data_IF_330160931472
#
_entry.id   IF_330160931472
#
_cell.length_a   1.000
_cell.length_b   1.000
_cell.length_c   1.000
_cell.angle_alpha   90.00
_cell.angle_beta   90.00
_cell.angle_gamma   90.00
#
_symmetry.space_group_name_H-M   'P 1'
#
loop_
_entity.id
_entity.type
_entity.pdbx_description
1 polymer ?
#
# COMPACT_ATOMS: atom_id res chain seq x y z
N UNK A 1 -13.14 -20.38 18.51
CA UNK A 1 -14.03 -19.45 18.68
C UNK A 1 -13.59 -19.25 16.77
N UNK A 2 -15.27 -19.08 16.05
CA UNK A 2 -14.88 -19.05 14.50
C UNK A 2 -14.55 -17.60 14.77
N UNK A 3 -13.53 -17.72 14.14
CA UNK A 3 -13.06 -16.24 14.06
C UNK A 3 -13.53 -16.12 12.56
N UNK A 4 -14.04 -14.57 12.47
CA UNK A 4 -14.95 -13.74 11.11
C UNK A 4 -13.82 -13.02 11.13
N UNK A 5 -12.89 -12.07 9.45
CA UNK A 5 -12.70 -11.25 9.44
C UNK A 5 -13.70 -10.05 9.33
N UNK A 6 -12.82 -8.59 9.86
CA UNK A 6 -13.47 -7.90 9.52
C UNK A 6 -14.32 -7.36 8.67
N UNK A 7 -15.55 -6.75 8.00
CA UNK A 7 -16.06 -6.80 6.33
C UNK A 7 -16.58 -5.66 6.50
N UNK A 8 -16.72 -4.22 5.63
CA UNK A 8 -16.68 -3.06 5.38
C UNK A 8 -16.89 -2.45 3.96
N UNK A 9 -17.68 -1.49 3.77
CA UNK A 9 -17.47 -0.92 2.55
C UNK A 9 -17.42 0.28 2.68
N UNK A 10 -16.11 0.66 1.57
CA UNK A 10 -15.56 2.51 1.73
C UNK A 10 -15.67 3.04 0.35
N UNK A 11 -16.71 3.73 0.48
CA UNK A 11 -17.10 4.98 -0.56
C UNK A 11 -16.09 5.94 -0.44
N UNK A 12 -15.47 6.33 -1.53
CA UNK A 12 -14.08 7.26 -1.25
C UNK A 12 -14.03 8.14 -2.13
N UNK A 13 -13.75 9.60 -1.82
CA UNK A 13 -13.35 10.39 -2.95
C UNK A 13 -11.80 9.88 -4.14
N UNK A 14 -12.42 10.64 -4.88
CA UNK A 14 -11.20 10.42 -6.20
C UNK A 14 -9.85 11.34 -5.69
N UNK A 15 -8.11 10.74 -5.31
CA UNK A 15 -7.77 11.14 -5.35
C UNK A 15 -7.66 12.69 -6.12
N UNK A 16 -6.96 13.99 -5.07
CA UNK A 16 -6.75 15.04 -5.82
C UNK A 16 -5.34 15.90 -5.92
N UNK A 17 -5.27 14.66 -5.87
CA UNK A 17 -3.06 14.97 -6.35
C UNK A 17 -3.37 15.10 -7.88
N UNK A 18 -2.33 15.64 -8.42
CA UNK A 18 -2.48 16.88 -9.33
C UNK A 18 -0.80 16.96 -9.72
N UNK A 19 -0.12 16.92 -10.67
CA UNK A 19 0.58 16.90 -11.15
C UNK A 19 1.14 18.54 -11.48
N UNK A 20 2.12 19.27 -10.84
CA UNK A 20 2.24 21.05 -10.50
C UNK A 20 2.48 21.06 -11.65
N UNK A 21 3.21 20.28 -13.01
CA UNK A 21 3.91 21.23 -14.34
C UNK A 21 2.52 21.21 -15.20
N UNK A 22 2.10 20.01 -14.85
CA UNK A 22 0.74 19.69 -15.83
C UNK A 22 -0.72 19.86 -15.12
N UNK A 23 -0.68 20.01 -14.46
CA UNK A 23 -2.06 20.20 -14.02
C UNK A 23 -2.96 18.95 -14.09
N UNK A 24 -2.78 17.73 -14.58
CA UNK A 24 -3.07 16.36 -14.63
C UNK A 24 -3.16 15.62 -13.61
N UNK A 25 -4.21 14.57 -13.36
CA UNK A 25 -4.33 13.93 -11.94
C UNK A 25 -3.26 12.89 -12.66
N UNK A 26 -2.45 13.06 -11.23
CA UNK A 26 -1.59 11.66 -11.09
C UNK A 26 -2.28 10.48 -11.12
N UNK A 27 -1.71 9.13 -11.33
CA UNK A 27 -1.69 7.91 -11.49
C UNK A 27 -0.82 8.15 -9.90
N UNK A 28 -1.13 6.74 -9.93
CA UNK A 28 -0.52 6.24 -8.33
C UNK A 28 -1.05 6.82 -7.18
N UNK A 29 -2.20 7.80 -6.80
CA UNK A 29 -1.98 7.95 -5.45
C UNK A 29 -3.36 7.26 -4.74
N UNK A 30 -3.74 6.83 -3.47
CA UNK A 30 -4.52 6.39 -2.59
C UNK A 30 -5.83 7.65 -3.24
N UNK A 31 -7.39 6.68 -3.07
CA UNK A 31 -8.10 7.49 -2.81
C UNK A 31 -8.69 8.52 -1.99
N UNK A 32 -8.72 9.40 -1.61
CA UNK A 32 -9.22 10.37 -0.60
C UNK A 32 -9.82 9.52 0.45
N UNK A 33 -9.19 10.22 1.43
CA UNK A 33 -9.96 9.09 2.95
C UNK A 33 -9.27 7.92 2.66
N UNK A 34 -8.47 7.55 2.14
CA UNK A 34 -7.94 5.78 2.25
C UNK A 34 -7.23 5.58 3.58
N UNK A 35 -5.97 6.22 3.64
CA UNK A 35 -5.18 6.19 4.23
C UNK A 35 -5.43 6.70 5.91
N UNK A 36 -6.80 7.70 6.01
CA UNK A 36 -6.86 8.12 7.07
C UNK A 36 -7.95 6.73 7.84
N UNK A 37 -8.58 5.81 6.79
CA UNK A 37 -9.16 4.50 7.52
C UNK A 37 -8.29 3.35 7.68
N UNK A 38 -7.21 3.07 6.70
CA UNK A 38 -6.73 1.88 6.43
C UNK A 38 -5.39 2.18 7.58
N UNK A 39 -4.65 3.35 7.95
CA UNK A 39 -3.93 3.41 9.11
C UNK A 39 -4.07 2.05 10.24
N UNK A 40 -5.46 2.96 10.72
CA UNK A 40 -5.90 2.50 11.96
C UNK A 40 -6.05 1.19 12.38
N UNK A 41 -6.51 0.85 11.17
CA UNK A 41 -6.53 -0.90 10.46
C UNK A 41 -5.35 -1.11 11.10
N UNK A 42 -4.17 -0.83 10.22
CA UNK A 42 -2.99 -1.30 10.36
C UNK A 42 -1.84 -1.32 11.74
N UNK A 43 -2.18 -0.52 12.04
CA UNK A 43 -1.40 0.00 13.49
C UNK A 43 -2.03 0.63 14.51
N UNK A 44 -3.53 0.40 14.62
CA UNK A 44 -4.10 0.96 15.86
C UNK A 44 -4.34 2.62 15.90
N UNK A 45 -4.06 2.91 17.42
CA UNK A 45 -3.78 4.29 17.73
C UNK A 45 -2.43 4.74 17.76
N UNK A 46 -1.25 4.10 17.36
CA UNK A 46 0.45 4.59 17.08
C UNK A 46 0.58 5.43 16.25
N UNK A 47 0.88 6.79 16.06
CA UNK A 47 1.09 7.79 15.66
C UNK A 47 2.66 7.36 15.32
N UNK A 48 3.19 7.10 16.27
CA UNK A 48 4.69 6.77 15.92
C UNK A 48 4.79 5.58 15.25
N UNK A 49 4.23 4.57 15.04
CA UNK A 49 4.02 3.71 13.85
C UNK A 49 5.03 3.98 12.67
N UNK A 50 5.71 3.10 11.94
CA UNK A 50 6.32 2.95 10.72
C UNK A 50 5.60 1.89 10.01
N UNK A 51 4.90 2.53 8.82
CA UNK A 51 4.13 1.86 7.67
C UNK A 51 5.49 1.62 6.69
N UNK A 52 5.58 1.01 5.94
CA UNK A 52 6.08 0.90 4.82
C UNK A 52 4.82 0.91 3.88
N UNK A 53 4.77 1.74 2.91
CA UNK A 53 4.36 1.96 1.35
C UNK A 53 4.58 1.48 0.39
N UNK A 54 4.30 0.00 -0.21
CA UNK A 54 5.11 -0.33 -1.37
C UNK A 54 4.46 -0.17 -2.43
N UNK A 55 4.78 -0.11 -3.60
CA UNK A 55 4.71 0.67 -5.06
C UNK A 55 4.11 1.98 -4.79
N UNK A 56 4.86 2.77 -3.79
CA UNK A 56 3.81 3.91 -2.93
C UNK A 56 3.19 5.28 -3.99
N UNK A 57 3.43 4.98 -5.52
CA UNK A 57 3.53 5.68 -6.07
C UNK A 57 3.63 7.62 -5.67
N UNK A 58 2.75 8.42 -5.15
CA UNK A 58 2.58 9.26 -4.83
C UNK A 58 1.79 9.34 -3.64
N UNK A 59 2.18 8.95 -2.72
CA UNK A 59 1.51 8.13 -1.29
C UNK A 59 1.92 9.61 -0.45
N UNK A 60 2.83 10.17 -0.21
CA UNK A 60 3.40 11.00 0.60
C UNK A 60 2.59 12.63 -0.01
N UNK A 61 1.75 12.44 -1.17
CA UNK A 61 1.15 13.56 -1.93
C UNK A 61 2.53 14.17 -2.62
N UNK A 62 1.85 15.51 -3.21
CA UNK A 62 3.16 16.35 -4.59
C UNK A 62 3.45 17.55 -3.26
N UNK A 63 4.82 17.20 -3.06
CA UNK A 63 5.71 18.54 -2.49
C UNK A 63 6.10 19.79 -3.92
N UNK A 64 4.99 20.14 -4.33
CA UNK A 64 5.25 21.40 -5.05
C UNK A 64 5.62 22.18 -4.14
N UNK A 65 5.68 23.30 -5.38
CA UNK A 65 6.71 24.87 -4.48
C UNK A 65 6.17 25.73 -3.47
N UNK A 66 5.48 24.91 -3.07
CA UNK A 66 4.01 25.75 -2.39
C UNK A 66 3.89 24.90 -0.30
N UNK A 67 4.90 23.75 -0.44
CA UNK A 67 5.13 23.12 0.97
C UNK A 67 3.81 21.90 0.32
N UNK A 68 4.44 20.59 0.20
CA UNK A 68 3.69 20.00 -0.11
C UNK A 68 2.40 19.21 0.73
N UNK A 69 1.32 19.13 0.78
CA UNK A 69 0.25 18.45 0.88
C UNK A 69 0.80 17.02 1.23
N UNK A 70 0.75 16.87 2.28
CA UNK A 70 0.83 15.22 2.95
C UNK A 70 -0.63 14.39 2.94
N UNK A 71 -0.67 13.45 2.50
CA UNK A 71 -1.89 13.06 2.34
C UNK A 71 -2.45 12.89 3.59
N UNK A 72 -3.72 12.89 4.31
CA UNK A 72 -4.37 12.74 5.55
C UNK A 72 -4.02 11.33 6.02
N UNK A 73 -3.73 11.04 7.01
CA UNK A 73 -3.21 9.46 7.38
C UNK A 73 -2.12 8.99 6.61
N UNK A 74 -0.89 9.54 6.43
CA UNK A 74 0.58 9.22 6.00
C UNK A 74 0.79 9.70 7.35
N UNK A 75 1.77 8.89 7.66
CA UNK A 75 2.47 9.03 9.28
C UNK A 75 3.59 9.71 9.75
N UNK A 76 4.28 10.61 10.16
CA UNK A 76 5.48 11.09 10.20
C UNK A 76 6.74 9.97 10.24
N UNK A 77 6.77 9.30 10.34
CA UNK A 77 7.83 7.43 10.42
C UNK A 77 7.35 7.08 9.11
N UNK A 78 6.66 7.08 8.57
CA UNK A 78 6.24 5.96 7.26
C UNK A 78 7.39 6.16 6.26
N UNK A 79 7.45 5.13 5.47
CA UNK A 79 8.45 4.94 4.33
C UNK A 79 7.52 4.82 3.24
N UNK A 80 7.82 5.40 2.36
CA UNK A 80 7.63 5.12 0.74
C UNK A 80 8.61 4.41 -0.06
N UNK A 81 8.39 3.27 -0.41
CA UNK A 81 9.16 2.14 -1.67
C UNK A 81 8.59 2.22 -2.80
N UNK A 82 9.22 2.93 -3.97
CA UNK A 82 8.90 2.75 -5.60
C UNK A 82 9.89 2.53 -6.38
N UNK A 83 9.39 2.21 -7.82
CA UNK A 83 10.57 2.32 -8.91
C UNK A 83 10.33 3.14 -9.46
N UNK A 84 9.74 3.83 -9.34
CA UNK A 84 9.73 5.45 -9.92
C UNK A 84 10.26 6.30 -9.49
N UNK A 85 11.85 6.92 -9.68
CA UNK A 85 12.31 8.22 -9.55
C UNK A 85 11.40 9.04 -9.34
N UNK A 86 10.56 9.23 -9.94
CA UNK A 86 9.91 10.82 -10.46
C UNK A 86 8.77 10.91 -9.19
N UNK A 87 8.36 9.53 -8.35
CA UNK A 87 7.64 9.57 -7.13
C UNK A 87 8.57 9.87 -5.74
N UNK A 88 9.70 9.72 -6.36
CA UNK A 88 10.91 10.34 -4.89
C UNK A 88 10.51 9.62 -3.37
N UNK A 89 10.62 8.44 -3.93
CA UNK A 89 10.83 7.56 -2.43
C UNK A 89 11.55 7.33 -1.86
N UNK A 90 11.23 7.09 -0.05
CA UNK A 90 12.50 6.55 0.54
C UNK A 90 13.69 5.65 0.04
N UNK A 91 12.91 4.73 -0.56
CA UNK A 91 13.30 3.31 -1.13
C UNK A 91 13.13 3.60 -2.45
N UNK A 92 14.10 4.14 -3.33
CA UNK A 92 14.51 3.57 -4.40
C UNK A 92 14.07 1.95 -5.31
N UNK A 93 13.55 1.37 -5.30
CA UNK A 93 13.53 -0.05 -6.02
C UNK A 93 12.39 -0.61 -6.16
N UNK A 94 12.84 -1.70 -6.87
CA UNK A 94 11.85 -2.81 -7.16
C UNK A 94 11.32 -3.77 -6.48
N UNK A 95 10.03 -3.94 -6.19
CA UNK A 95 9.03 -4.82 -5.10
C UNK A 95 9.52 -5.99 -5.27
N UNK A 96 9.53 -6.17 -6.29
CA UNK A 96 9.56 -7.90 -6.67
C UNK A 96 11.03 -8.78 -5.83
N UNK A 97 11.91 -7.50 -5.82
CA UNK A 97 13.47 -7.60 -5.12
C UNK A 97 13.26 -7.34 -3.52
N UNK A 98 11.82 -7.17 -2.62
CA UNK A 98 11.74 -6.49 -1.86
C UNK A 98 12.50 -7.06 -0.20
N UNK A 99 12.53 -7.94 -0.33
CA UNK A 99 13.18 -9.19 1.29
C UNK A 99 14.60 -8.38 1.21
N UNK A 100 15.72 -8.03 0.18
CA UNK A 100 16.84 -7.64 -0.24
C UNK A 100 16.54 -6.32 -0.05
N UNK A 101 15.60 -5.65 -0.44
CA UNK A 101 15.95 -3.98 -0.34
C UNK A 101 15.56 -3.48 0.50
N UNK A 102 14.68 -3.94 1.53
CA UNK A 102 14.29 -3.45 2.78
C UNK A 102 14.67 -3.60 4.09
N UNK A 103 15.51 -4.96 4.06
CA UNK A 103 16.02 -5.60 5.23
C UNK A 103 17.67 -4.89 4.99
N UNK A 104 18.09 -3.85 4.14
CA UNK A 104 19.30 -3.03 4.18
C UNK A 104 19.04 -1.71 4.97
N UNK A 105 17.78 -1.04 4.31
CA UNK A 105 17.25 0.76 4.64
C UNK A 105 17.05 0.66 6.17
N UNK A 106 16.58 -0.13 6.54
CA UNK A 106 15.40 0.23 7.78
C UNK A 106 16.30 -0.46 9.21
N UNK A 107 17.24 -1.50 9.33
CA UNK A 107 17.75 -2.22 10.43
C UNK A 107 16.52 -2.06 11.56
N UNK A 108 15.66 -2.38 11.27
CA UNK A 108 14.43 -2.46 12.08
C UNK A 108 13.23 -2.94 11.60
N UNK A 109 12.29 -3.79 12.03
CA UNK A 109 10.40 -4.49 11.23
C UNK A 109 9.74 -3.07 11.35
N UNK A 110 9.76 -3.06 10.41
CA UNK A 110 7.99 -2.31 9.84
C UNK A 110 6.99 -2.55 11.32
N UNK A 111 6.56 -1.80 11.44
CA UNK A 111 5.23 -1.96 12.48
C UNK A 111 3.88 -2.81 11.57
N UNK A 112 3.60 -2.38 10.09
CA UNK A 112 2.71 -2.40 9.03
C UNK A 112 3.32 -2.43 7.98
N UNK A 113 3.00 -2.91 6.96
CA UNK A 113 3.34 -2.67 5.49
C UNK A 113 1.39 -2.75 4.84
N UNK A 114 1.92 -1.52 3.61
CA UNK A 114 0.49 -1.27 2.75
C UNK A 114 1.27 -1.50 1.24
N UNK A 115 0.17 -2.15 0.98
CA UNK A 115 0.64 -2.36 -0.97
C UNK A 115 -0.36 -1.93 -1.52
N UNK A 116 -0.33 -1.15 -2.57
CA UNK A 116 -0.38 -0.83 -3.67
C UNK A 116 -0.30 -0.93 -5.00
N UNK A 117 0.11 -1.90 -5.61
CA UNK A 117 1.09 -2.66 -7.19
C UNK A 117 0.20 -1.79 -8.09
N UNK A 118 0.85 -1.50 -9.56
CA UNK A 118 -0.09 -1.40 -11.00
C UNK A 118 -0.92 -2.91 -10.92
N UNK A 119 -2.23 -2.70 -10.96
CA UNK A 119 -3.24 -3.78 -11.55
C UNK A 119 -3.00 -4.89 -12.35
N UNK A 120 -2.85 -4.22 -13.43
CA UNK A 120 -2.47 -4.59 -14.81
C UNK A 120 -1.53 -4.47 -15.75
N UNK A 121 -1.03 -4.99 -16.71
CA UNK A 121 0.28 -4.62 -17.38
C UNK A 121 -0.01 -3.02 -18.35
N UNK A 122 -1.33 -3.04 -18.61
CA UNK A 122 -2.09 -1.93 -18.84
C UNK A 122 -1.65 -0.57 -17.93
N UNK A 123 -2.02 -0.99 -16.30
CA UNK A 123 -2.08 0.21 -15.69
C UNK A 123 0.11 0.11 -14.79
N UNK A 124 0.93 -1.03 -15.16
CA UNK A 124 1.82 -0.31 -15.21
C UNK A 124 2.44 0.49 -16.18
N UNK A 125 2.09 0.31 -17.55
CA UNK A 125 2.66 1.37 -18.35
C UNK A 125 2.38 2.89 -17.93
N UNK A 126 1.01 3.20 -17.34
CA UNK A 126 0.26 4.47 -16.94
C UNK A 126 1.30 5.37 -15.57
N UNK A 127 2.56 3.91 -14.54
CA UNK A 127 3.13 4.13 -13.94
C UNK A 127 4.68 4.07 -14.68
N UNK A 128 5.22 4.32 -15.82
CA UNK A 128 6.13 4.56 -16.23
C UNK A 128 7.28 3.11 -16.03
N UNK A 129 6.38 2.26 -15.22
CA UNK A 129 6.90 1.02 -15.31
C UNK A 129 6.78 0.07 -16.45
N UNK A 130 7.76 -0.22 -16.83
CA UNK A 130 7.86 -1.86 -18.18
C UNK A 130 7.10 -2.81 -17.93
N UNK A 131 6.34 -3.37 -18.75
CA UNK A 131 4.89 -4.18 -18.65
C UNK A 131 6.01 -5.22 -18.08
N UNK A 132 6.92 -5.98 -17.91
CA UNK A 132 7.11 -6.89 -17.29
C UNK A 132 8.37 -6.48 -15.73
N UNK A 133 7.56 -5.49 -15.12
CA UNK A 133 7.35 -5.12 -13.45
C UNK A 133 6.66 -5.26 -12.94
N UNK A 134 5.65 -5.79 -13.07
CA UNK A 134 4.37 -6.27 -12.47
C UNK A 134 5.32 -7.10 -11.61
N UNK A 135 4.54 -6.58 -10.13
CA UNK A 135 4.98 -7.55 -9.20
C UNK A 135 3.91 -8.91 -9.31
N UNK A 136 4.40 -9.87 -8.89
CA UNK A 136 3.06 -10.93 -8.53
C UNK A 136 2.09 -10.57 -7.27
N UNK A 137 1.29 -10.67 -7.22
CA UNK A 137 0.34 -10.47 -5.79
C UNK A 137 0.43 -11.04 -4.90
N UNK A 138 0.74 -12.72 -4.96
CA UNK A 138 0.65 -13.31 -3.92
C UNK A 138 2.28 -13.93 -3.19
N UNK A 139 3.18 -13.37 -4.30
CA UNK A 139 4.59 -13.27 -3.79
C UNK A 139 4.74 -12.16 -2.97
N UNK A 140 4.48 -10.57 -3.59
CA UNK A 140 4.49 -9.28 -2.42
C UNK A 140 4.21 -9.60 -1.53
N UNK A 141 2.51 -9.90 -0.81
CA UNK A 141 2.23 -10.36 -0.17
C UNK A 141 2.67 -11.13 0.71
N UNK A 142 3.64 -12.57 0.20
CA UNK A 142 3.99 -13.43 1.52
C UNK A 142 5.57 -12.85 1.54
N UNK A 143 6.48 -11.88 0.56
CA UNK A 143 7.48 -11.23 1.54
C UNK A 143 7.41 -10.13 2.42
N UNK A 144 6.54 -9.33 2.17
CA UNK A 144 5.76 -8.63 2.63
C UNK A 144 5.68 -9.60 4.40
N UNK A 145 5.16 -9.86 4.40
CA UNK A 145 4.91 -11.19 5.38
C UNK A 145 5.91 -11.35 6.22
N UNK A 146 6.93 -11.10 5.91
CA UNK A 146 8.11 -11.55 5.96
C UNK A 146 8.83 -10.60 6.88
N UNK A 147 8.52 -9.46 6.30
CA UNK A 147 9.32 -8.20 6.45
C UNK A 147 8.83 -7.58 7.71
N UNK A 148 7.73 -8.42 8.53
CA UNK A 148 6.69 -7.34 9.78
C UNK A 148 6.26 -8.31 10.14
N UNK A 149 6.03 -8.07 11.59
CA UNK A 149 5.24 -9.14 12.66
C UNK A 149 3.79 -8.57 12.95
N UNK A 150 3.92 -7.31 12.07
CA UNK A 150 2.43 -6.66 12.45
C UNK A 150 1.84 -7.04 11.41
N UNK A 151 0.46 -6.07 10.68
CA UNK A 151 -0.74 -5.96 9.49
C UNK A 151 0.28 -6.12 8.13
N UNK A 152 -0.47 -6.38 7.29
CA UNK A 152 -0.06 -6.32 6.03
C UNK A 152 -1.06 -6.02 5.56
N UNK A 153 -1.48 -4.91 4.86
CA UNK A 153 -2.91 -4.30 4.25
C UNK A 153 -2.39 -4.27 2.26
N UNK A 154 -3.57 -4.85 1.83
CA UNK A 154 -3.33 -4.74 0.43
C UNK A 154 -4.43 -3.93 -0.29
N UNK A 155 -4.45 -3.10 -1.30
CA UNK A 155 -5.42 -2.62 -2.25
C UNK A 155 -5.04 -3.00 -3.39
N UNK A 156 -6.09 -3.71 -4.08
CA UNK A 156 -5.65 -4.60 -5.23
C UNK A 156 -7.39 -4.48 -5.92
N UNK A 157 -7.41 -5.10 -7.41
CA UNK A 157 -8.80 -6.10 -7.79
C UNK A 157 -8.69 -7.43 -7.67
N UNK A 158 -7.62 -8.07 -7.65
CA UNK A 158 -7.76 -9.03 -7.08
C UNK A 158 -7.48 -9.53 -5.84
N UNK A 159 -8.07 -10.03 -5.25
CA UNK A 159 -8.00 -11.06 -3.79
C UNK A 159 -6.53 -11.68 -3.67
N UNK A 160 -5.62 -11.22 -2.57
CA UNK A 160 -4.13 -12.21 -2.80
C UNK A 160 -4.62 -13.15 -2.05
N UNK A 161 -3.59 -14.56 -1.71
CA UNK A 161 -3.61 -15.04 -1.03
C UNK A 161 -2.17 -15.54 -0.74
N UNK A 162 -1.84 -16.14 0.63
CA UNK A 162 -0.86 -16.86 0.76
C UNK A 162 -0.21 -17.73 2.33
N UNK A 163 0.29 -18.45 2.00
CA UNK A 163 0.13 -19.74 2.49
C UNK A 163 0.73 -19.45 3.94
N UNK A 164 0.49 -19.84 5.32
CA UNK A 164 0.73 -19.21 6.10
C UNK A 164 0.10 -17.79 6.97
N UNK A 165 -0.80 -17.52 5.94
CA UNK A 165 -1.32 -16.24 6.66
C UNK A 165 -3.05 -16.39 6.92
N UNK A 166 -3.15 -15.30 7.41
CA UNK A 166 -4.77 -15.49 7.68
C UNK A 166 -5.28 -13.71 7.50
N UNK A 167 -6.18 -13.85 7.27
CA UNK A 167 -7.32 -12.38 6.83
C UNK A 167 -7.60 -12.13 7.93
N UNK A 168 -7.37 -10.87 8.03
CA UNK A 168 -7.82 -10.09 9.08
C UNK A 168 -9.03 -9.21 8.94
N UNK A 169 -9.66 -8.35 8.03
CA UNK A 169 -9.86 -8.05 7.10
C UNK A 169 -10.07 -7.84 5.78
N UNK A 170 -11.32 -7.86 5.37
CA UNK A 170 -12.12 -7.78 3.72
C UNK A 170 -12.77 -6.54 3.56
N UNK A 171 -12.19 -5.42 2.96
CA UNK A 171 -13.10 -4.32 2.73
C UNK A 171 -12.95 -4.16 1.29
N UNK A 172 -14.22 -3.46 0.89
CA UNK A 172 -14.78 -3.06 -0.69
C UNK A 172 -14.42 -1.66 -0.49
N UNK A 173 -13.60 -1.41 -1.52
CA UNK A 173 -13.28 0.58 -1.80
C UNK A 173 -13.43 0.37 -3.02
N UNK A 174 -15.23 1.59 -3.60
CA UNK A 174 -15.75 2.21 -4.43
C UNK A 174 -15.01 3.64 -4.21
N UNK A 175 -14.59 4.40 -5.41
CA UNK A 175 -14.34 5.74 -5.65
C UNK A 175 -15.41 6.29 -6.48
N UNK A 176 -16.14 7.49 -6.14
CA UNK A 176 -17.16 7.85 -6.76
C UNK A 176 -16.77 8.12 -8.33
N UNK A 177 -17.78 8.04 -8.92
CA UNK A 177 -17.66 7.97 -10.86
C UNK A 177 -16.82 6.79 -11.43
N UNK A 178 -16.23 6.25 -10.67
CA UNK A 178 -15.28 4.88 -11.16
C UNK A 178 -16.42 4.03 -10.80
N UNK A 179 -16.39 3.18 -11.88
CA UNK A 179 -17.95 2.07 -11.72
C UNK A 179 -16.59 0.88 -11.26
N UNK A 180 -15.38 1.64 -10.66
CA UNK A 180 -14.15 0.28 -10.10
C UNK A 180 -13.69 0.09 -8.94
N UNK A 181 -14.56 -1.14 -8.51
CA UNK A 181 -14.57 -1.63 -6.63
C UNK A 181 -13.56 -2.12 -6.63
N UNK A 182 -12.39 -1.82 -5.63
CA UNK A 182 -11.13 -2.64 -5.47
C UNK A 182 -11.41 -2.95 -3.94
N UNK A 183 -10.53 -3.96 -3.37
CA UNK A 183 -10.49 -5.12 -1.94
C UNK A 183 -9.48 -4.75 -1.56
N UNK A 184 -9.88 -4.11 -0.37
CA UNK A 184 -8.66 -3.81 0.92
C UNK A 184 -8.57 -4.58 1.81
N UNK A 185 -7.76 -5.76 1.59
CA UNK A 185 -7.59 -7.02 2.90
C UNK A 185 -6.32 -6.49 3.44
N UNK A 186 -6.53 -7.16 5.03
CA UNK A 186 -5.53 -7.25 5.71
C UNK A 186 -5.02 -8.47 6.23
N UNK A 187 -4.10 -8.78 6.35
CA UNK A 187 -3.26 -10.16 6.84
C UNK A 187 -2.35 -9.81 7.66
N UNK A 188 -2.23 -11.00 8.60
CA UNK A 188 -0.99 -11.31 9.34
C UNK A 188 -0.32 -12.59 9.08
N UNK A 189 0.46 -12.90 9.84
CA UNK A 189 1.31 -14.09 9.90
C UNK A 189 0.23 -15.11 10.32
N UNK A 190 -0.18 -16.48 9.82
CA UNK A 190 -0.83 -17.18 11.11
C UNK A 190 0.22 -17.58 12.57
N UNK A 191 0.12 -17.63 13.21
CA UNK A 191 0.53 -18.28 14.52
C UNK A 191 0.82 -19.81 14.35
N UNK A 192 2.03 -20.31 14.25
CA UNK A 192 2.38 -21.71 14.77
C UNK A 192 1.26 -22.28 15.66
N UNK A 193 0.36 -23.08 15.33
CA UNK A 193 -0.18 -23.76 16.85
C UNK A 193 0.97 -24.51 17.18
N UNK A 194 1.42 -24.72 18.24
CA UNK A 194 2.55 -25.16 19.00
C UNK A 194 1.68 -26.88 19.42
N UNK A 195 1.95 -27.65 18.55
CA UNK A 195 1.87 -29.28 18.42
C UNK A 195 2.33 -29.60 19.60
#
# INVERSE_FOLDING_TARGET
MNYRPITDVWILGRSKTKDPETGKSYYGAYPAGFLERARPMLVGGNEDACILHVCSGHARGYNGKKGGITLSGFGKNDLTLDIDPLCKPDILADARNLPTVAGFYVGRAFDAILIDRPYSYEDAKNYRCGPDVLPDLNKLLTDCLRLTDGLVGVIDYAWPSAKGAKEVAAIAVGTGRNARARWFTVWKKAKKELT
#
